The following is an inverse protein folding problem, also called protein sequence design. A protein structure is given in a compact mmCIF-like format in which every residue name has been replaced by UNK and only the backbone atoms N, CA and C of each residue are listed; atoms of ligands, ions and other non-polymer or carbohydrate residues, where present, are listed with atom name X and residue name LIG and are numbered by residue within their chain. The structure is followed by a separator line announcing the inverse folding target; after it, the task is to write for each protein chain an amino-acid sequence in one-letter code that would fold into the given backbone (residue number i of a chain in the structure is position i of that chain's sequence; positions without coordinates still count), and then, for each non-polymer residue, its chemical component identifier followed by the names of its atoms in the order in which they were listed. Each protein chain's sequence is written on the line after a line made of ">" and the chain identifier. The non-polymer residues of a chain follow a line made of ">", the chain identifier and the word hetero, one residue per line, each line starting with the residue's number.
data_IF_734157192798
#
_entry.id   IF_734157192798
#
_cell.length_a   1.000
_cell.length_b   1.000
_cell.length_c   1.000
_cell.angle_alpha   90.00
_cell.angle_beta   90.00
_cell.angle_gamma   90.00
#
_symmetry.space_group_name_H-M   'P 1'
#
loop_
_entity.id
_entity.type
_entity.pdbx_description
1 polymer ?
#
# COMPACT_ATOMS: atom_id res chain seq x y z
N UNK A 1 -13.34 -16.93 33.42
CA UNK A 1 -13.54 -15.92 32.66
C UNK A 1 -12.74 -15.87 31.73
N UNK A 2 -13.54 -15.93 30.28
CA UNK A 2 -13.56 -15.33 28.96
C UNK A 2 -11.93 -15.34 28.17
N UNK A 3 -12.01 -16.78 27.46
CA UNK A 3 -11.46 -16.78 26.23
C UNK A 3 -11.49 -15.56 25.74
N UNK A 4 -10.89 -14.31 25.51
CA UNK A 4 -10.73 -13.72 24.31
C UNK A 4 -10.15 -14.62 22.99
N UNK A 5 -11.08 -14.82 22.49
CA UNK A 5 -11.27 -15.02 20.71
C UNK A 5 -10.42 -14.11 20.40
N UNK A 6 -8.94 -14.23 19.68
CA UNK A 6 -8.38 -12.87 18.97
C UNK A 6 -8.33 -13.33 17.83
N UNK A 7 -9.94 -13.30 17.05
CA UNK A 7 -10.04 -13.31 15.39
C UNK A 7 -8.56 -13.01 14.33
N UNK A 8 -7.74 -13.67 14.55
CA UNK A 8 -7.20 -13.48 13.59
C UNK A 8 -7.46 -13.86 12.35
N UNK A 9 -7.54 -12.32 12.26
CA UNK A 9 -8.20 -11.35 10.38
C UNK A 9 -7.33 -11.82 9.82
N UNK A 10 -7.63 -12.62 8.31
CA UNK A 10 -5.90 -13.04 7.53
C UNK A 10 -5.61 -11.64 7.29
N UNK A 11 -3.93 -12.08 7.68
CA UNK A 11 -2.95 -10.68 7.56
C UNK A 11 -3.37 -10.53 5.93
N UNK A 12 -4.28 -9.89 5.43
CA UNK A 12 -3.64 -9.14 4.14
C UNK A 12 -2.33 -8.56 3.94
N UNK A 13 -1.93 -9.44 2.78
CA UNK A 13 -0.60 -8.98 2.72
C UNK A 13 -0.22 -6.94 2.00
N UNK A 14 -0.21 -6.44 3.29
CA UNK A 14 0.85 -5.27 2.68
C UNK A 14 1.92 -5.05 1.84
N UNK A 15 2.21 -4.00 1.21
CA UNK A 15 3.48 -3.42 0.74
C UNK A 15 3.67 -1.84 1.55
N UNK A 16 4.88 -1.94 1.58
CA UNK A 16 5.28 -0.24 2.29
C UNK A 16 5.67 0.30 0.66
N UNK A 17 5.12 1.09 0.77
CA UNK A 17 5.18 2.77 -0.46
C UNK A 17 5.99 4.06 0.74
N UNK A 18 6.31 4.32 0.01
CA UNK A 18 7.02 5.83 0.06
C UNK A 18 6.62 6.82 -0.55
N UNK A 19 5.61 7.37 0.33
CA UNK A 19 4.87 8.62 -0.10
C UNK A 19 5.50 9.54 -0.50
N UNK A 20 5.79 11.10 -1.17
CA UNK A 20 6.17 12.43 -1.00
C UNK A 20 4.88 13.16 -0.52
N UNK A 21 4.87 13.45 0.94
CA UNK A 21 4.15 14.54 1.60
C UNK A 21 4.80 16.20 1.34
N UNK A 22 3.61 16.76 1.52
CA UNK A 22 3.58 18.15 2.05
C UNK A 22 2.99 18.07 3.70
N UNK A 23 4.27 18.50 4.35
CA UNK A 23 3.68 19.34 5.99
C UNK A 23 3.48 20.40 5.85
N UNK A 24 2.93 20.60 6.84
CA UNK A 24 1.72 22.04 7.81
C UNK A 24 2.40 23.43 7.53
N UNK A 25 3.78 22.88 7.09
CA UNK A 25 4.85 24.42 6.98
C UNK A 25 5.43 24.39 5.57
N UNK A 26 4.72 23.60 4.42
CA UNK A 26 5.16 23.28 3.44
C UNK A 26 6.57 22.60 2.97
N UNK A 27 6.99 21.39 4.26
CA UNK A 27 7.97 20.84 4.03
C UNK A 27 7.97 19.27 3.41
N UNK A 28 8.74 19.16 2.53
CA UNK A 28 8.62 17.81 1.86
C UNK A 28 9.45 16.63 2.45
N UNK A 29 8.25 15.65 2.67
CA UNK A 29 9.05 14.24 3.66
C UNK A 29 8.25 12.95 3.22
N UNK A 30 8.90 12.21 2.70
CA UNK A 30 8.87 10.87 2.50
C UNK A 30 8.02 10.21 4.03
N UNK A 31 7.01 9.60 3.47
CA UNK A 31 6.05 8.71 4.97
C UNK A 31 5.85 7.30 3.83
N UNK A 32 6.49 6.30 4.74
CA UNK A 32 6.34 4.94 4.31
C UNK A 32 4.66 4.43 4.88
N UNK A 33 3.92 3.94 4.36
CA UNK A 33 3.24 3.87 4.16
C UNK A 33 2.56 2.23 4.02
N UNK A 34 1.91 1.79 4.43
CA UNK A 34 1.60 0.15 4.19
C UNK A 34 0.68 0.04 3.52
N UNK A 35 0.26 0.13 2.47
CA UNK A 35 -0.56 -0.19 1.09
C UNK A 35 -1.24 -1.67 1.00
N UNK A 36 -2.69 -2.13 1.42
CA UNK A 36 -3.05 -3.54 0.66
C UNK A 36 -3.25 -3.29 -1.39
N UNK A 37 -3.74 -4.20 -1.62
CA UNK A 37 -4.03 -4.49 -3.34
C UNK A 37 -4.69 -2.95 -3.57
N UNK A 38 -6.12 -2.97 -2.75
CA UNK A 38 -6.92 -1.85 -3.36
C UNK A 38 -6.64 -0.46 -2.93
N UNK A 39 -5.56 0.17 -1.82
CA UNK A 39 -4.93 1.04 -2.11
C UNK A 39 -4.16 1.36 -3.18
N UNK A 40 -3.55 0.08 -3.82
CA UNK A 40 -2.66 0.55 -4.86
C UNK A 40 -3.03 0.67 -5.86
N UNK A 41 -4.48 0.39 -6.49
CA UNK A 41 -5.68 0.15 -7.09
C UNK A 41 -5.75 2.02 -6.85
N UNK A 42 -6.30 2.16 -6.09
CA UNK A 42 -6.83 3.74 -6.03
C UNK A 42 -5.57 4.97 -6.58
N UNK A 43 -4.12 4.17 -6.20
CA UNK A 43 -3.13 5.23 -5.90
C UNK A 43 -2.73 5.50 -7.71
N UNK A 44 -2.89 3.78 -8.70
CA UNK A 44 -2.85 3.58 -9.58
C UNK A 44 -3.75 4.60 -10.43
N UNK A 45 -5.18 4.56 -10.28
CA UNK A 45 -6.45 5.38 -11.01
C UNK A 45 -6.01 7.24 -10.33
N UNK A 46 -5.11 7.27 -9.09
CA UNK A 46 -5.10 8.57 -8.62
C UNK A 46 -3.79 9.61 -9.35
N UNK A 47 -3.07 8.07 -10.02
CA UNK A 47 -1.55 8.88 -10.82
C UNK A 47 -1.56 9.32 -11.90
N UNK A 48 -1.58 10.73 -12.59
CA UNK A 48 -1.13 11.14 -13.99
C UNK A 48 0.22 10.82 -14.28
N UNK A 49 1.04 10.25 -13.71
CA UNK A 49 2.52 10.42 -14.28
C UNK A 49 2.96 8.48 -14.33
N UNK A 50 2.93 8.73 -16.10
CA UNK A 50 2.63 7.38 -16.31
C UNK A 50 4.26 6.46 -15.77
N UNK A 51 5.42 6.54 -15.12
CA UNK A 51 6.69 6.15 -14.78
C UNK A 51 5.92 5.41 -13.15
N UNK A 52 5.49 6.37 -12.34
CA UNK A 52 4.74 6.33 -11.31
C UNK A 52 3.79 4.96 -11.41
N UNK A 53 2.91 5.15 -12.25
CA UNK A 53 2.07 4.23 -12.68
C UNK A 53 2.15 2.76 -12.98
N UNK A 54 3.38 2.65 -13.73
CA UNK A 54 4.03 1.09 -13.80
C UNK A 54 4.79 1.21 -13.19
N UNK A 55 5.33 1.46 -12.18
CA UNK A 55 5.99 1.03 -10.76
C UNK A 55 4.93 -0.01 -9.92
N UNK A 56 4.07 1.00 -9.57
CA UNK A 56 2.63 0.55 -8.62
C UNK A 56 1.82 -0.56 -9.54
N UNK A 57 1.89 -0.41 -10.80
CA UNK A 57 0.73 -1.68 -11.08
C UNK A 57 2.24 -3.23 -11.12
N UNK A 58 3.37 -3.11 -11.41
CA UNK A 58 4.53 -4.14 -11.17
C UNK A 58 4.67 -4.58 -9.62
N UNK A 59 4.67 -3.74 -8.87
CA UNK A 59 4.35 -3.63 -7.31
C UNK A 59 3.07 -4.59 -7.06
N UNK A 60 1.72 -4.34 -7.37
CA UNK A 60 0.44 -5.12 -7.15
C UNK A 60 0.21 -6.41 -7.65
N UNK A 61 0.95 -6.34 -9.00
CA UNK A 61 1.22 -7.87 -9.56
C UNK A 61 2.11 -8.62 -8.69
N UNK A 62 3.47 -8.47 -8.56
CA UNK A 62 3.96 -8.73 -7.24
C UNK A 62 3.59 -9.39 -6.28
N UNK A 63 2.60 -8.54 -5.24
CA UNK A 63 1.61 -8.77 -4.50
C UNK A 63 1.05 -9.73 -4.68
N UNK A 64 0.32 -9.38 -5.63
CA UNK A 64 -0.83 -10.96 -6.51
C UNK A 64 0.07 -12.35 -6.49
N UNK A 65 0.77 -12.39 -6.97
CA UNK A 65 1.74 -13.48 -7.11
C UNK A 65 2.25 -14.41 -6.24
N UNK A 66 3.09 -13.37 -5.18
CA UNK A 66 3.20 -13.66 -4.08
C UNK A 66 2.16 -14.43 -2.88
N UNK A 67 0.98 -13.83 -2.68
CA UNK A 67 -0.15 -14.31 -2.70
C UNK A 67 -1.09 -15.58 -2.94
N UNK A 68 -0.45 -16.23 -4.19
CA UNK A 68 -1.44 -16.94 -5.11
C UNK A 68 -0.44 -18.37 -4.81
N UNK A 69 1.01 -18.11 -3.49
CA UNK A 69 2.27 -18.91 -3.72
C UNK A 69 2.33 -19.84 -2.40
#
# INVERSE_FOLDING_TARGET
>A
MSEENNAESPKKKTVTIEVLMEGPNGELYFQAVEADPEHLEELIAATKNTMIKRNLEKQLEKMKKETQA
#
